data_IF_063060148906
#
_entry.id   IF_063060148906
#
_cell.length_a   1.000
_cell.length_b   1.000
_cell.length_c   1.000
_cell.angle_alpha   90.00
_cell.angle_beta   90.00
_cell.angle_gamma   90.00
#
_symmetry.space_group_name_H-M   'P 1'
#
loop_
_entity.id
_entity.type
_entity.pdbx_description
1 polymer ?
#
# COMPACT_ATOMS: atom_id res chain seq x y z
N UNK A 1 -16.27 -26.88 -18.42
CA UNK A 1 -16.68 -27.54 -16.80
C UNK A 1 -16.36 -26.24 -15.65
N UNK A 2 -16.91 -25.85 -15.09
CA UNK A 2 -16.02 -24.84 -13.99
C UNK A 2 -15.60 -25.52 -13.57
N UNK A 3 -14.03 -25.53 -13.08
CA UNK A 3 -13.58 -26.17 -12.06
C UNK A 3 -14.08 -26.48 -10.74
N UNK A 4 -14.03 -27.34 -9.88
CA UNK A 4 -14.92 -27.62 -8.66
C UNK A 4 -13.45 -26.21 -7.80
N UNK A 5 -14.11 -25.82 -7.01
CA UNK A 5 -14.02 -24.65 -6.29
C UNK A 5 -13.83 -25.10 -4.48
N UNK A 6 -12.90 -25.89 -3.94
CA UNK A 6 -12.48 -26.04 -2.48
C UNK A 6 -11.84 -24.96 -1.62
N UNK A 7 -12.16 -23.85 -1.81
CA UNK A 7 -11.23 -22.59 -1.47
C UNK A 7 -12.00 -22.24 -0.35
N UNK A 8 -11.50 -21.38 0.38
CA UNK A 8 -12.19 -20.57 1.94
C UNK A 8 -13.63 -19.67 1.16
N UNK A 9 -14.29 -20.13 2.46
CA UNK A 9 -15.68 -19.14 1.64
C UNK A 9 -16.35 -20.01 0.32
N UNK A 10 -16.31 -20.76 -0.34
CA UNK A 10 -16.90 -21.10 -1.70
C UNK A 10 -18.15 -21.34 -1.53
N UNK A 11 -18.41 -21.88 -0.47
CA UNK A 11 -20.07 -22.30 0.11
C UNK A 11 -21.01 -21.42 0.40
N UNK A 12 -20.46 -20.21 0.64
CA UNK A 12 -21.25 -18.58 0.88
C UNK A 12 -21.32 -17.78 -0.22
N UNK A 13 -20.21 -18.14 -1.27
CA UNK A 13 -19.91 -17.19 -2.41
C UNK A 13 -20.11 -18.42 -3.59
N UNK A 14 -20.92 -18.67 -3.89
CA UNK A 14 -20.91 -20.15 -4.95
C UNK A 14 -21.11 -19.21 -6.49
N UNK A 15 -21.03 -18.39 -6.69
CA UNK A 15 -21.35 -17.16 -7.81
C UNK A 15 -20.06 -16.39 -8.30
N UNK A 16 -19.00 -16.46 -7.17
CA UNK A 16 -17.35 -15.33 -7.46
C UNK A 16 -16.72 -16.62 -7.08
N UNK A 17 -15.58 -16.14 -7.96
CA UNK A 17 -13.84 -16.45 -7.68
C UNK A 17 -13.60 -15.57 -6.15
N UNK A 18 -12.89 -16.66 -5.69
CA UNK A 18 -11.89 -16.23 -4.54
C UNK A 18 -10.91 -14.83 -4.93
N UNK A 19 -11.19 -13.90 -4.28
CA UNK A 19 -10.03 -12.53 -4.89
C UNK A 19 -9.20 -12.21 -3.55
N UNK A 20 -7.80 -13.06 -3.81
CA UNK A 20 -6.76 -12.70 -2.71
C UNK A 20 -6.45 -10.80 -2.60
N UNK A 21 -6.81 -10.36 -1.63
CA UNK A 21 -7.21 -9.10 -0.81
C UNK A 21 -5.89 -8.82 -0.29
N UNK A 22 -5.60 -7.26 -0.04
CA UNK A 22 -4.33 -6.48 0.90
C UNK A 22 -5.79 -6.35 1.78
N UNK A 23 -4.40 -5.84 3.17
CA UNK A 23 -5.47 -5.85 4.29
C UNK A 23 -6.19 -4.32 4.22
N UNK A 24 -5.54 -3.65 3.36
CA UNK A 24 -6.19 -2.15 2.75
C UNK A 24 -7.48 -2.03 2.58
N UNK A 25 -7.74 -2.58 1.70
CA UNK A 25 -9.26 -3.39 1.22
C UNK A 25 -10.04 -3.53 2.51
N UNK A 26 -10.64 -2.93 3.49
CA UNK A 26 -11.37 -3.11 4.54
C UNK A 26 -13.22 -2.75 3.76
N UNK A 27 -14.03 -3.96 4.09
CA UNK A 27 -15.35 -4.36 3.95
C UNK A 27 -15.33 -4.59 2.40
N UNK A 28 -14.11 -5.08 1.43
CA UNK A 28 -14.51 -6.24 0.31
C UNK A 28 -15.40 -7.23 0.29
N UNK A 29 -15.58 -7.90 0.83
CA UNK A 29 -16.45 -8.99 1.63
C UNK A 29 -17.38 -8.68 1.46
N UNK A 30 -18.35 -7.54 1.57
CA UNK A 30 -19.74 -7.27 1.61
C UNK A 30 -19.87 -6.86 -0.21
N UNK A 31 -18.71 -7.27 -0.93
CA UNK A 31 -18.93 -6.74 -2.59
C UNK A 31 -18.58 -8.10 -3.43
N UNK A 32 -17.05 -8.41 -2.96
CA UNK A 32 -16.96 -9.91 -3.54
C UNK A 32 -16.50 -10.61 -2.05
N UNK A 33 -16.09 -12.17 -2.68
CA UNK A 33 -15.58 -13.27 -2.01
C UNK A 33 -14.02 -12.63 -1.68
N UNK A 34 -13.21 -12.04 -0.48
CA UNK A 34 -12.56 -11.71 -0.21
C UNK A 34 -11.61 -12.74 0.76
N UNK A 35 -10.25 -13.02 0.37
CA UNK A 35 -9.09 -13.90 1.31
C UNK A 35 -8.23 -12.71 1.58
N UNK A 36 -8.73 -12.47 2.79
CA UNK A 36 -7.46 -11.32 3.30
C UNK A 36 -6.34 -12.36 4.59
N UNK A 37 -4.98 -12.25 4.18
CA UNK A 37 -4.21 -12.66 5.41
C UNK A 37 -4.63 -12.51 7.21
N UNK A 38 -4.82 -13.68 7.58
CA UNK A 38 -5.09 -13.54 9.11
C UNK A 38 -3.92 -12.22 9.47
N UNK A 39 -4.64 -11.36 10.26
CA UNK A 39 -4.33 -10.34 11.11
C UNK A 39 -3.87 -10.91 12.52
N UNK A 40 -2.19 -10.47 13.24
CA UNK A 40 -1.75 -10.61 14.54
C UNK A 40 -3.02 -9.76 15.18
N UNK A 41 -3.31 -10.72 16.36
CA UNK A 41 -4.49 -10.02 17.43
C UNK A 41 -3.18 -8.45 18.35
N UNK A 42 -3.95 -7.50 18.62
CA UNK A 42 -3.33 -6.64 19.24
C UNK A 42 -2.12 -6.72 20.15
N UNK A 43 -2.61 -7.91 21.33
CA UNK A 43 -2.04 -8.71 22.03
C UNK A 43 -1.35 -9.87 22.14
N UNK A 44 -1.79 -10.55 20.80
CA UNK A 44 -0.90 -12.05 20.95
C UNK A 44 0.01 -12.38 19.35
N UNK A 45 -0.07 -13.61 18.89
CA UNK A 45 0.44 -14.08 18.02
C UNK A 45 -0.55 -14.60 17.48
N UNK A 46 -0.35 -14.77 16.38
CA UNK A 46 -1.22 -15.95 15.31
C UNK A 46 -0.59 -17.12 16.03
N UNK A 47 -2.09 -18.26 16.08
CA UNK A 47 -1.21 -19.75 16.06
C UNK A 47 -0.56 -20.14 15.06
N UNK A 48 -0.26 -21.38 14.74
CA UNK A 48 0.50 -22.31 14.07
C UNK A 48 -0.49 -22.45 12.77
N UNK A 49 -1.70 -22.59 13.31
CA UNK A 49 -2.19 -23.03 12.07
C UNK A 49 -3.09 -21.84 10.90
N UNK A 50 -2.66 -20.47 11.84
CA UNK A 50 -3.26 -19.46 11.08
C UNK A 50 -1.89 -18.41 10.18
N UNK A 51 -0.41 -19.17 10.68
CA UNK A 51 0.77 -18.68 10.45
C UNK A 51 0.76 -19.55 8.95
N UNK A 52 0.45 -20.82 9.01
CA UNK A 52 0.50 -21.94 8.25
C UNK A 52 -0.41 -21.45 6.67
N UNK A 53 -2.41 -20.87 7.05
CA UNK A 53 -2.48 -20.40 6.28
C UNK A 53 -2.24 -19.46 5.59
N UNK A 54 -1.86 -18.23 6.64
CA UNK A 54 -1.35 -17.40 5.93
C UNK A 54 0.03 -17.15 4.44
N UNK A 55 0.60 -18.54 5.15
CA UNK A 55 1.84 -18.92 4.10
C UNK A 55 1.38 -19.37 2.87
N UNK A 56 0.24 -20.19 2.95
CA UNK A 56 -0.46 -20.38 1.70
C UNK A 56 -1.11 -19.54 0.85
N UNK A 57 -1.68 -18.64 1.40
CA UNK A 57 -2.38 -17.46 0.95
C UNK A 57 -1.28 -16.66 0.38
N UNK A 58 -0.06 -16.20 0.94
CA UNK A 58 0.91 -15.31 0.39
C UNK A 58 1.90 -16.41 -0.66
N UNK A 59 2.01 -17.50 -0.45
CA UNK A 59 2.48 -18.68 -2.06
C UNK A 59 1.49 -17.83 -2.92
N UNK A 60 0.20 -18.33 -2.92
CA UNK A 60 -0.52 -17.94 -3.91
C UNK A 60 -0.56 -16.58 -4.79
N UNK A 61 0.02 -15.59 -3.83
CA UNK A 61 0.00 -14.48 -4.88
C UNK A 61 1.21 -13.90 -5.11
N UNK A 62 2.44 -14.93 -5.21
CA UNK A 62 3.94 -14.65 -5.41
C UNK A 62 3.63 -14.41 -7.29
N UNK A 63 2.85 -15.16 -8.10
CA UNK A 63 1.99 -15.23 -9.32
C UNK A 63 1.93 -13.57 -9.48
N UNK A 64 1.19 -13.10 -8.43
CA UNK A 64 0.86 -11.91 -8.74
C UNK A 64 1.94 -10.49 -8.53
N UNK A 65 2.74 -10.72 -7.20
CA UNK A 65 3.51 -9.89 -6.64
C UNK A 65 4.81 -10.24 -7.70
N UNK A 66 4.73 -11.45 -8.81
CA UNK A 66 6.30 -11.66 -9.89
C UNK A 66 5.83 -10.82 -11.08
N UNK A 67 3.97 -10.71 -11.47
CA UNK A 67 3.88 -9.88 -12.76
C UNK A 67 4.42 -8.80 -12.36
N UNK A 68 3.64 -7.64 -10.95
CA UNK A 68 3.98 -6.50 -10.88
C UNK A 68 5.57 -6.17 -10.59
N UNK A 69 6.29 -6.84 -10.24
CA UNK A 69 7.17 -7.14 -10.18
C UNK A 69 8.07 -6.52 -11.25
N UNK A 70 7.80 -7.55 -12.34
CA UNK A 70 7.98 -7.27 -14.15
C UNK A 70 7.57 -5.95 -14.23
N UNK A 71 6.25 -5.73 -14.17
CA UNK A 71 5.84 -3.98 -14.78
C UNK A 71 6.70 -3.04 -13.64
N UNK A 72 6.87 -3.68 -13.12
CA UNK A 72 7.71 -2.09 -12.28
C UNK A 72 9.34 -2.06 -12.58
N UNK A 73 10.08 -3.38 -13.00
CA UNK A 73 11.22 -3.63 -14.09
C UNK A 73 11.32 -2.89 -14.91
N UNK A 74 9.90 -3.06 -15.62
CA UNK A 74 10.54 -2.55 -16.83
C UNK A 74 9.53 -1.31 -17.38
N UNK A 75 8.80 -0.76 -16.84
CA UNK A 75 8.08 0.54 -17.00
C UNK A 75 8.31 1.19 -15.97
N UNK A 76 8.96 2.55 -16.04
CA UNK A 76 8.62 3.65 -15.03
C UNK A 76 7.80 4.23 -14.56
N UNK A 77 6.96 4.26 -15.21
CA UNK A 77 5.40 5.15 -15.46
C UNK A 77 4.70 3.94 -13.80
N UNK A 78 5.18 3.03 -13.73
CA UNK A 78 4.23 1.94 -12.68
C UNK A 78 5.19 2.04 -11.46
N UNK A 79 6.80 2.60 -11.20
CA UNK A 79 7.30 2.62 -10.01
C UNK A 79 7.47 4.33 -9.69
N UNK A 80 7.24 5.61 -10.64
CA UNK A 80 7.49 6.52 -10.37
C UNK A 80 6.26 7.31 -10.03
N UNK A 81 6.33 8.45 -9.67
CA UNK A 81 4.96 9.60 -9.43
C UNK A 81 5.31 10.47 -11.09
N UNK A 82 3.72 9.89 -11.75
CA UNK A 82 3.21 10.30 -12.72
C UNK A 82 3.04 11.35 -12.31
N UNK A 83 2.97 12.45 -13.55
CA UNK A 83 2.71 14.45 -13.06
C UNK A 83 1.65 14.92 -14.18
N UNK A 84 1.14 13.59 -15.27
CA UNK A 84 0.21 14.10 -15.93
C UNK A 84 -1.29 14.03 -15.94
N UNK A 85 -1.89 14.14 -16.74
CA UNK A 85 -3.42 13.57 -16.37
C UNK A 85 -4.22 12.09 -15.96
N UNK A 86 -5.23 11.80 -15.55
CA UNK A 86 -4.85 10.50 -15.12
C UNK A 86 -5.94 9.64 -16.57
N UNK A 87 -6.62 10.42 -17.33
CA UNK A 87 -7.39 9.48 -18.56
C UNK A 87 -5.63 9.10 -19.37
N UNK A 88 -4.70 10.06 -19.38
CA UNK A 88 -3.68 9.52 -19.90
C UNK A 88 -2.47 8.28 -19.37
N UNK A 89 -3.21 8.25 -18.13
CA UNK A 89 -2.25 7.12 -16.86
C UNK A 89 -2.61 5.89 -17.04
N UNK A 90 -3.94 6.09 -17.38
CA UNK A 90 -5.08 4.84 -17.40
C UNK A 90 -4.56 3.90 -18.82
N UNK A 91 -4.46 4.74 -19.89
CA UNK A 91 -3.88 4.17 -20.98
C UNK A 91 -2.24 3.96 -21.20
N UNK A 92 -1.51 4.55 -20.97
CA UNK A 92 -0.56 4.24 -21.02
C UNK A 92 -0.45 2.81 -19.65
N UNK A 93 -0.74 2.79 -18.40
CA UNK A 93 -0.81 1.84 -18.17
C UNK A 93 -1.43 0.65 -18.44
N UNK A 94 -2.37 0.57 -19.17
CA UNK A 94 -2.75 -0.45 -19.66
C UNK A 94 -2.25 -1.16 -20.85
N UNK A 95 -1.40 -0.38 -21.69
CA UNK A 95 -0.24 -0.70 -22.43
C UNK A 95 1.03 -1.05 -22.28
N UNK A 96 1.35 -0.55 -20.77
CA UNK A 96 2.87 -1.35 -20.21
C UNK A 96 2.03 -2.46 -19.82
N UNK A 97 0.78 -2.88 -19.17
CA UNK A 97 0.73 -3.98 -18.55
C UNK A 97 0.17 -5.33 -19.62
N UNK A 98 -0.11 -4.74 -20.92
CA UNK A 98 -0.32 -5.68 -22.05
C UNK A 98 1.11 -5.51 -23.05
N UNK A 99 1.87 -5.23 -22.77
CA UNK A 99 3.29 -5.51 -23.26
C UNK A 99 3.70 -5.96 -22.23
N UNK A 100 3.79 -6.17 -20.72
CA UNK A 100 4.49 -7.39 -19.85
C UNK A 100 3.64 -8.95 -20.12
N UNK A 101 2.73 -8.73 -20.38
CA UNK A 101 1.97 -9.82 -20.77
C UNK A 101 2.62 -10.69 -22.09
N UNK A 102 2.87 -9.83 -22.89
CA UNK A 102 3.56 -10.36 -24.11
C UNK A 102 4.89 -10.52 -23.37
N UNK A 103 5.78 -9.79 -23.16
CA UNK A 103 7.10 -10.05 -22.26
C UNK A 103 6.95 -11.77 -21.72
N UNK A 104 6.20 -12.00 -20.96
CA UNK A 104 5.82 -12.90 -19.92
C UNK A 104 5.77 -14.22 -21.16
N UNK A 105 5.07 -14.00 -22.43
CA UNK A 105 4.89 -15.10 -22.97
C UNK A 105 6.66 -15.47 -23.71
N UNK A 106 7.51 -14.65 -23.73
CA UNK A 106 8.92 -14.43 -24.61
C UNK A 106 9.91 -14.96 -23.12
N UNK A 107 9.70 -14.51 -21.90
CA UNK A 107 10.44 -14.47 -20.58
C UNK A 107 9.58 -15.06 -19.81
N UNK A 108 9.18 -15.69 -18.46
CA UNK A 108 8.59 -16.57 -18.05
C UNK A 108 9.44 -15.78 -16.81
N UNK A 109 8.24 -15.75 -15.79
CA UNK A 109 8.67 -14.45 -14.66
C UNK A 109 9.76 -15.30 -13.69
N UNK A 110 10.66 -14.41 -13.07
CA UNK A 110 11.69 -15.11 -12.06
C UNK A 110 11.99 -14.72 -10.51
N UNK A 111 12.71 -15.37 -9.78
CA UNK A 111 12.74 -14.76 -8.34
C UNK A 111 13.47 -13.19 -8.32
N UNK A 112 14.35 -13.22 -9.17
CA UNK A 112 14.75 -11.88 -9.21
C UNK A 112 14.00 -10.34 -9.39
N UNK A 113 12.69 -10.98 -10.11
CA UNK A 113 11.47 -9.79 -10.22
C UNK A 113 11.27 -9.20 -8.62
N UNK A 114 10.94 -10.48 -7.86
CA UNK A 114 10.45 -10.46 -6.67
C UNK A 114 11.31 -9.46 -5.59
N UNK A 115 12.71 -9.70 -5.92
CA UNK A 115 13.77 -8.92 -4.89
C UNK A 115 13.95 -7.35 -5.73
N UNK A 116 13.68 -7.34 -6.93
CA UNK A 116 13.22 -6.03 -7.18
C UNK A 116 12.16 -5.11 -6.74
N UNK A 117 10.71 -5.99 -6.93
CA UNK A 117 9.97 -5.53 -6.03
C UNK A 117 9.60 -4.83 -4.64
N UNK A 118 10.53 -5.77 -4.28
CA UNK A 118 10.93 -5.36 -2.84
C UNK A 118 11.38 -3.89 -2.46
N UNK A 119 12.42 -4.03 -3.35
CA UNK A 119 13.30 -2.60 -3.42
C UNK A 119 12.39 -1.59 -3.96
N UNK A 120 11.74 -1.78 -4.41
CA UNK A 120 10.29 -0.45 -5.14
C UNK A 120 9.52 0.14 -4.06
N UNK A 121 9.35 -0.96 -2.98
CA UNK A 121 8.44 -0.96 -2.34
C UNK A 121 8.87 -0.18 -0.96
N UNK A 122 10.28 -0.49 -0.50
CA UNK A 122 11.09 -0.06 0.49
C UNK A 122 11.12 1.54 -0.36
N UNK A 123 11.50 1.75 -1.35
CA UNK A 123 11.97 3.71 -1.38
C UNK A 123 10.43 4.14 -1.75
N UNK A 124 9.29 3.63 -1.35
CA UNK A 124 7.89 4.11 -1.49
C UNK A 124 7.22 4.21 -0.03
N UNK A 125 7.75 3.48 1.34
CA UNK A 125 8.01 3.50 2.16
C UNK A 125 8.68 4.26 2.87
N UNK A 126 10.14 4.69 1.99
CA UNK A 126 11.10 5.25 2.61
C UNK A 126 10.50 7.58 1.94
N UNK A 127 9.98 7.04 0.93
CA UNK A 127 9.23 8.47 0.59
C UNK A 127 7.96 8.75 1.34
N UNK A 128 7.34 7.72 1.78
CA UNK A 128 5.76 8.23 2.28
C UNK A 128 6.50 8.72 4.26
N UNK A 129 7.60 8.12 4.66
CA UNK A 129 8.51 8.52 5.98
C UNK A 129 8.71 9.81 5.74
N UNK A 130 9.33 9.99 4.56
CA UNK A 130 10.06 11.28 4.76
C UNK A 130 9.14 12.65 4.76
N UNK A 131 7.70 12.09 3.83
CA UNK A 131 6.99 13.22 3.93
C UNK A 131 5.92 13.15 5.44
N UNK A 132 6.28 12.16 5.80
CA UNK A 132 5.75 11.91 7.69
C UNK A 132 5.95 13.40 8.14
N UNK A 133 7.85 13.26 7.94
CA UNK A 133 8.79 13.75 8.65
C UNK A 133 8.43 15.07 8.40
N UNK A 134 8.55 15.53 7.06
CA UNK A 134 8.58 17.17 7.01
C UNK A 134 7.39 17.78 7.26
N UNK A 135 6.44 17.26 7.48
CA UNK A 135 4.82 17.47 7.90
C UNK A 135 5.05 17.61 9.21
N UNK A 136 5.06 16.43 10.01
CA UNK A 136 5.66 16.74 11.57
C UNK A 136 6.48 17.90 12.19
N UNK A 137 7.29 17.91 11.07
CA UNK A 137 8.48 19.18 11.66
C UNK A 137 7.72 20.96 10.90
N UNK A 138 7.09 20.66 9.89
CA UNK A 138 6.23 21.90 9.76
C UNK A 138 5.19 22.68 11.24
N UNK A 139 4.18 21.15 11.34
CA UNK A 139 3.96 21.56 12.30
C UNK A 139 4.36 21.81 14.28
N UNK A 140 5.69 20.88 14.10
CA UNK A 140 6.27 21.66 15.39
C UNK A 140 6.62 23.16 15.28
N UNK A 141 7.20 23.61 14.32
CA UNK A 141 7.74 25.02 13.65
C UNK A 141 6.29 25.81 14.23
N UNK A 142 5.18 26.01 13.52
CA UNK A 142 3.90 26.00 13.46
C UNK A 142 3.47 26.46 15.81
N UNK A 143 3.83 25.18 15.99
CA UNK A 143 3.27 25.17 17.21
C UNK A 143 3.99 26.08 18.25
N UNK A 144 5.44 26.08 17.89
CA UNK A 144 6.42 27.22 18.73
C UNK A 144 6.35 28.51 18.62
N UNK A 145 6.24 28.64 16.80
CA UNK A 145 5.56 30.38 16.41
C UNK A 145 4.31 30.65 17.50
N UNK A 146 3.50 29.65 17.07
CA UNK A 146 2.24 30.27 18.29
C UNK A 146 2.69 30.13 19.66
N UNK A 147 3.64 29.62 20.10
CA UNK A 147 3.45 29.96 21.75
C UNK A 147 4.63 31.25 22.22
N UNK A 148 5.95 31.44 21.02
CA UNK A 148 5.88 32.66 20.97
C UNK A 148 5.46 34.06 21.14
N UNK A 149 4.17 34.07 20.16
CA UNK A 149 3.33 34.90 19.71
C UNK A 149 2.43 35.02 20.75
N UNK A 150 2.21 33.65 21.54
CA UNK A 150 1.29 34.26 22.66
C UNK A 150 2.32 34.75 23.82
N UNK A 151 3.43 34.80 23.92
CA UNK A 151 3.96 34.89 25.24
C UNK A 151 4.57 36.30 24.83
N UNK A 152 4.38 36.98 23.71
CA UNK A 152 4.84 38.06 23.26
C UNK A 152 3.56 39.30 23.82
N UNK A 153 2.81 38.17 23.08
CA UNK A 153 0.85 39.09 23.77
C UNK A 153 1.02 39.64 25.03
N UNK A 154 1.22 38.31 25.76
CA UNK A 154 1.54 38.28 27.19
C UNK A 154 2.19 39.46 27.57
N UNK A 155 3.70 39.32 27.28
CA UNK A 155 4.78 40.30 28.13
C UNK A 155 4.11 41.92 27.65
N UNK A 156 3.51 42.01 26.36
CA UNK A 156 3.12 43.40 26.07
C UNK A 156 2.23 44.14 27.00
N UNK A 157 1.38 43.21 27.95
CA UNK A 157 0.18 43.40 28.43
C UNK A 157 0.47 43.68 29.73
N UNK A 158 1.77 42.66 30.36
CA UNK A 158 2.00 42.69 31.71
C UNK A 158 2.87 44.46 31.57
N UNK A 159 3.77 44.81 30.70
CA UNK A 159 4.61 45.74 30.60
C UNK A 159 3.61 47.07 30.25
N UNK A 160 2.44 47.19 29.39
CA UNK A 160 1.33 48.10 30.01
C UNK A 160 0.82 48.38 30.81
N UNK A 161 0.59 47.27 31.74
CA UNK A 161 -0.08 47.42 33.22
C UNK A 161 0.67 47.96 34.43
N UNK A 162 2.29 47.68 33.93
CA UNK A 162 3.09 48.37 35.14
C UNK A 162 3.30 50.01 34.99
N UNK A 163 3.00 50.33 33.45
CA UNK A 163 3.26 51.80 33.77
C UNK A 163 1.72 52.95 33.95
N UNK A 164 1.01 52.28 34.27
CA UNK A 164 -0.01 52.74 35.06
C UNK A 164 -0.45 52.34 36.59
#
# INVERSE_FOLDING_TARGET
AALPDHGELSAEYTATWACLVDMGYIGVDHTLRGIHPKRRPQNGALDAADVERNRRVSSDRVVVENFFCRVCSLWKVSYATFTWGEKIYGVIQRTTFALTNFHLSLMPARAEDEDYYALVMARYQGMANERKRKRAETQRRYRMNRQNRIAMDRSVRYMHRSVI
#
